data_IF_344580153794
#
_entry.id   IF_344580153794
#
_cell.length_a   1.000
_cell.length_b   1.000
_cell.length_c   1.000
_cell.angle_alpha   90.00
_cell.angle_beta   90.00
_cell.angle_gamma   90.00
#
_symmetry.space_group_name_H-M   'P 1'
#
loop_
_entity.id
_entity.type
_entity.pdbx_description
1 polymer ?
#
# COMPACT_ATOMS: atom_id res chain seq x y z
N UNK A 1 -51.92 -15.84 3.17
CA UNK A 1 -50.81 -15.95 2.38
C UNK A 1 -50.05 -14.43 2.10
N UNK A 2 -50.82 -12.92 2.44
CA UNK A 2 -50.55 -11.98 2.21
C UNK A 2 -49.52 -11.56 3.08
N UNK A 3 -49.97 -11.93 4.88
CA UNK A 3 -49.69 -11.60 6.18
C UNK A 3 -48.18 -12.21 5.79
N UNK A 4 -47.82 -13.66 5.38
CA UNK A 4 -46.28 -14.23 5.41
C UNK A 4 -45.36 -13.31 4.39
N UNK A 5 -45.97 -13.29 3.14
CA UNK A 5 -45.20 -12.02 2.09
C UNK A 5 -44.53 -11.03 2.73
N UNK A 6 -45.20 -9.84 3.91
CA UNK A 6 -45.01 -8.57 4.57
C UNK A 6 -44.19 -8.94 5.34
N UNK A 7 -43.69 -9.95 6.13
CA UNK A 7 -42.95 -10.07 7.46
C UNK A 7 -41.42 -10.27 6.43
N UNK A 8 -41.37 -11.10 5.31
CA UNK A 8 -40.42 -11.60 4.66
C UNK A 8 -39.65 -10.20 3.95
N UNK A 9 -40.79 -9.18 3.69
CA UNK A 9 -39.91 -7.91 2.71
C UNK A 9 -39.18 -6.87 3.85
N UNK A 10 -40.24 -7.17 4.80
CA UNK A 10 -39.68 -5.80 6.06
C UNK A 10 -38.01 -6.02 6.22
N UNK A 11 -37.55 -7.60 6.70
CA UNK A 11 -36.55 -7.58 7.18
C UNK A 11 -35.80 -7.79 6.10
N UNK A 12 -35.78 -7.96 4.93
CA UNK A 12 -34.82 -7.64 4.04
C UNK A 12 -34.74 -6.60 3.56
N UNK A 13 -35.75 -5.69 3.95
CA UNK A 13 -35.27 -4.17 3.70
C UNK A 13 -34.51 -3.74 5.08
N UNK A 14 -34.92 -4.14 6.15
CA UNK A 14 -33.57 -3.62 7.34
C UNK A 14 -32.30 -4.36 6.82
N UNK A 15 -32.77 -5.44 6.61
CA UNK A 15 -30.93 -5.98 5.93
C UNK A 15 -30.28 -4.84 5.07
N UNK A 16 -31.27 -4.59 3.64
CA UNK A 16 -30.83 -3.48 3.15
C UNK A 16 -29.93 -2.07 3.37
N UNK A 17 -31.04 -1.32 4.82
CA UNK A 17 -30.50 -0.85 5.24
C UNK A 17 -29.48 -0.64 6.17
N UNK A 18 -29.47 -2.06 7.23
CA UNK A 18 -28.39 -2.10 7.63
C UNK A 18 -26.82 -2.08 6.47
N UNK A 19 -26.91 -2.50 5.83
CA UNK A 19 -25.60 -2.63 4.82
C UNK A 19 -25.31 -1.65 3.86
N UNK A 20 -26.31 -0.60 3.99
CA UNK A 20 -26.29 0.67 3.31
C UNK A 20 -26.21 1.75 4.26
N UNK A 21 -25.88 1.95 5.03
CA UNK A 21 -25.77 2.83 6.51
C UNK A 21 -24.60 2.08 7.07
N UNK A 22 -23.47 1.32 6.49
CA UNK A 22 -22.50 0.98 7.03
C UNK A 22 -21.11 2.28 6.75
N UNK A 23 -20.36 2.32 7.50
CA UNK A 23 -19.64 3.72 7.27
C UNK A 23 -18.36 3.21 7.22
N UNK A 24 -18.20 2.53 7.86
CA UNK A 24 -16.76 1.98 8.50
C UNK A 24 -16.26 0.24 8.45
N UNK A 25 -15.13 0.07 7.95
CA UNK A 25 -15.04 -1.32 7.87
C UNK A 25 -15.10 -2.17 9.37
N UNK A 26 -14.65 -1.39 10.38
CA UNK A 26 -14.85 -1.78 11.76
C UNK A 26 -16.53 -1.98 11.85
N UNK A 27 -17.55 -1.54 11.62
CA UNK A 27 -18.81 -1.73 11.08
C UNK A 27 -19.40 -3.26 10.71
N UNK A 28 -18.87 -3.69 9.90
CA UNK A 28 -19.05 -4.96 8.64
C UNK A 28 -19.44 -5.90 9.50
N UNK A 29 -19.15 -6.29 10.83
CA UNK A 29 -19.37 -7.21 11.89
C UNK A 29 -20.76 -7.25 11.99
N UNK A 30 -21.20 -6.25 12.43
CA UNK A 30 -22.50 -5.41 13.46
C UNK A 30 -23.44 -5.09 12.84
N UNK A 31 -23.22 -4.56 11.30
CA UNK A 31 -24.32 -3.94 10.08
C UNK A 31 -24.14 -4.89 9.14
N UNK A 32 -22.77 -5.81 8.74
CA UNK A 32 -22.84 -6.63 7.82
C UNK A 32 -23.44 -7.77 7.84
N UNK A 33 -22.04 -8.59 8.50
CA UNK A 33 -22.03 -10.13 8.71
C UNK A 33 -22.83 -10.64 9.69
N UNK A 34 -23.39 -10.01 10.67
CA UNK A 34 -24.56 -10.38 11.76
C UNK A 34 -25.81 -10.48 11.24
N UNK A 35 -26.04 -9.88 10.07
CA UNK A 35 -27.98 -9.27 9.67
C UNK A 35 -27.47 -10.99 8.59
N UNK A 36 -26.35 -10.94 7.78
CA UNK A 36 -26.73 -11.57 6.99
C UNK A 36 -26.38 -13.01 7.24
N UNK A 37 -25.72 -13.37 8.15
CA UNK A 37 -25.54 -15.01 8.93
C UNK A 37 -26.97 -15.17 9.01
N UNK A 38 -27.67 -14.18 9.85
CA UNK A 38 -29.09 -14.37 10.93
C UNK A 38 -29.85 -15.01 9.09
N UNK A 39 -29.84 -14.28 7.97
CA UNK A 39 -30.72 -14.34 7.22
C UNK A 39 -29.82 -15.54 6.31
N UNK A 40 -29.39 -15.95 6.56
CA UNK A 40 -28.69 -17.27 5.58
C UNK A 40 -28.46 -18.34 6.45
N UNK A 41 -29.19 -17.97 7.75
CA UNK A 41 -29.20 -19.26 8.71
C UNK A 41 -27.85 -19.70 8.93
N UNK A 42 -26.69 -18.78 8.91
CA UNK A 42 -25.08 -19.43 9.21
C UNK A 42 -24.26 -19.16 10.68
N UNK A 43 -24.02 -20.12 10.86
CA UNK A 43 -23.34 -19.99 12.05
C UNK A 43 -22.00 -19.37 12.21
N UNK A 44 -20.99 -18.95 11.37
CA UNK A 44 -20.06 -17.74 11.18
C UNK A 44 -20.09 -17.04 9.76
N UNK A 45 -19.41 -15.80 9.79
CA UNK A 45 -19.21 -15.49 8.39
C UNK A 45 -18.16 -14.59 8.58
N UNK A 46 -17.48 -14.32 7.40
CA UNK A 46 -16.44 -13.43 7.19
C UNK A 46 -16.15 -12.45 6.29
N UNK A 47 -15.42 -11.35 5.71
CA UNK A 47 -15.38 -10.14 4.85
C UNK A 47 -13.76 -10.20 5.04
N UNK A 48 -13.46 -10.59 3.36
CA UNK A 48 -11.80 -10.76 3.46
C UNK A 48 -11.69 -9.70 2.08
N UNK A 49 -10.74 -8.87 1.78
CA UNK A 49 -10.39 -7.86 1.47
C UNK A 49 -8.86 -8.75 0.44
N UNK A 50 -8.96 -9.47 -0.73
CA UNK A 50 -8.05 -9.53 -1.54
C UNK A 50 -7.18 -8.63 -2.11
N UNK A 51 -5.99 -8.31 -2.16
CA UNK A 51 -5.71 -7.19 -3.12
C UNK A 51 -4.08 -7.99 -3.82
N UNK A 52 -4.31 -7.92 -5.00
CA UNK A 52 -3.46 -8.66 -6.25
C UNK A 52 -2.62 -7.62 -6.22
N UNK A 53 -0.97 -7.99 -5.98
CA UNK A 53 0.26 -6.84 -6.73
C UNK A 53 1.23 -7.75 -7.23
N UNK A 54 0.24 -7.72 -8.66
CA UNK A 54 1.02 -8.27 -9.75
C UNK A 54 1.80 -10.05 -9.54
N UNK A 55 3.05 -9.70 -9.66
CA UNK A 55 3.56 -11.22 -9.45
C UNK A 55 4.33 -11.38 -7.96
N UNK A 56 3.67 -10.26 -7.08
CA UNK A 56 4.14 -10.17 -5.32
C UNK A 56 2.79 -11.40 -4.93
N UNK A 57 2.16 -11.97 -5.56
CA UNK A 57 0.95 -12.90 -4.82
C UNK A 57 -0.23 -11.79 -4.50
N UNK A 58 -1.01 -12.32 -3.51
CA UNK A 58 -1.69 -11.79 -3.13
C UNK A 58 -1.82 -11.54 -1.61
N UNK A 59 -2.32 -10.25 -1.13
CA UNK A 59 -2.09 -10.37 0.36
C UNK A 59 -3.44 -9.88 0.92
N UNK A 60 -3.44 -9.60 2.12
CA UNK A 60 -5.44 -8.93 2.66
C UNK A 60 -4.95 -7.53 3.10
N UNK A 61 -6.35 -7.00 2.69
CA UNK A 61 -6.32 -5.52 3.23
C UNK A 61 -7.29 -5.55 4.29
N UNK A 62 -8.38 -4.65 4.07
CA UNK A 62 -9.47 -5.15 5.02
C UNK A 62 -9.83 -6.65 5.65
N UNK A 63 -10.34 -6.87 6.71
CA UNK A 63 -10.89 -7.94 6.62
C UNK A 63 -11.92 -7.76 7.87
N UNK A 64 -13.20 -8.32 8.56
CA UNK A 64 -14.38 -8.31 9.35
C UNK A 64 -14.17 -9.94 9.95
N UNK A 65 -15.14 -10.41 10.83
CA UNK A 65 -15.51 -11.73 11.22
C UNK A 65 -16.87 -11.26 11.71
N UNK A 66 -17.25 -12.50 12.11
CA UNK A 66 -18.79 -12.88 12.79
C UNK A 66 -19.14 -14.53 12.97
N UNK A 67 -18.73 -14.34 14.97
CA UNK A 67 -18.79 -15.63 15.79
C UNK A 67 -17.63 -16.74 15.25
N UNK A 68 -16.49 -15.96 14.57
CA UNK A 68 -14.77 -16.56 14.17
C UNK A 68 -14.40 -15.87 15.68
N UNK A 69 -13.50 -16.92 16.39
CA UNK A 69 -12.29 -16.48 17.01
C UNK A 69 -11.22 -15.69 16.97
N UNK A 70 -10.76 -14.55 17.06
CA UNK A 70 -10.20 -13.57 16.89
C UNK A 70 -8.65 -14.27 16.26
N UNK A 71 -8.33 -14.84 17.05
CA UNK A 71 -7.02 -15.68 16.86
C UNK A 71 -6.98 -16.90 15.49
N UNK A 72 -8.24 -17.34 15.17
CA UNK A 72 -8.17 -18.07 14.02
C UNK A 72 -8.60 -17.15 13.03
N UNK A 73 -9.21 -15.97 13.09
CA UNK A 73 -9.40 -15.04 11.87
C UNK A 73 -7.68 -14.54 12.09
N UNK A 74 -7.20 -14.11 12.65
CA UNK A 74 -5.94 -13.56 12.98
C UNK A 74 -5.01 -14.77 11.81
N UNK A 75 -5.14 -16.27 12.19
CA UNK A 75 -4.16 -16.96 12.07
C UNK A 75 -4.83 -17.21 10.38
N UNK A 76 -5.49 -17.02 9.58
CA UNK A 76 -5.96 -16.94 8.33
C UNK A 76 -5.57 -15.88 7.48
N UNK A 77 -5.34 -14.70 8.22
CA UNK A 77 -5.21 -13.72 7.39
C UNK A 77 -3.57 -13.49 7.25
N UNK A 78 -3.06 -14.12 8.01
CA UNK A 78 -1.31 -14.09 8.46
C UNK A 78 -1.02 -14.95 7.69
N UNK A 79 -1.85 -16.59 7.20
CA UNK A 79 -0.54 -17.67 6.64
C UNK A 79 -1.78 -18.23 5.68
N UNK A 80 -3.09 -18.57 6.25
CA UNK A 80 -3.84 -19.52 5.70
C UNK A 80 -4.85 -18.89 4.37
N UNK A 81 -4.62 -17.87 4.32
CA UNK A 81 -5.12 -17.59 2.90
C UNK A 81 -4.66 -17.61 1.68
N UNK A 82 -3.02 -17.98 2.03
CA UNK A 82 -2.38 -18.03 0.71
C UNK A 82 -2.51 -19.74 0.37
N UNK A 83 -3.42 -20.47 1.15
CA UNK A 83 -3.37 -22.07 0.98
C UNK A 83 -5.12 -21.87 0.93
N UNK A 84 -6.16 -21.23 0.57
CA UNK A 84 -7.38 -21.21 0.23
C UNK A 84 -7.31 -21.09 -1.37
N UNK A 85 -8.13 -22.17 -1.91
CA UNK A 85 -8.27 -22.04 -3.21
C UNK A 85 -9.78 -20.87 -3.55
N UNK A 86 -10.18 -20.66 -2.43
CA UNK A 86 -11.30 -19.52 -2.69
C UNK A 86 -10.62 -18.16 -2.66
N UNK A 87 -9.37 -18.49 -2.74
CA UNK A 87 -8.24 -17.14 -2.54
C UNK A 87 -7.80 -16.69 -4.19
N UNK A 88 -7.63 -18.12 -4.67
CA UNK A 88 -7.17 -18.03 -5.70
C UNK A 88 -8.05 -17.15 -7.24
N UNK A 89 -7.65 -16.77 -7.76
CA UNK A 89 -8.87 -15.90 -9.07
C UNK A 89 -8.67 -16.61 -10.09
N UNK A 90 -8.04 -17.21 -10.56
CA UNK A 90 -7.92 -18.34 -11.49
C UNK A 90 -8.98 -19.10 -11.47
N UNK A 91 -9.41 -19.49 -10.37
CA UNK A 91 -9.99 -21.10 -9.80
C UNK A 91 -11.92 -20.93 -9.89
N UNK A 92 -11.94 -19.22 -9.46
CA UNK A 92 -13.47 -18.71 -9.59
C UNK A 92 -13.86 -18.92 -11.00
N UNK A 93 -14.89 -19.92 -11.31
CA UNK A 93 -15.75 -19.83 -12.54
C UNK A 93 -15.86 -18.64 -13.00
N UNK A 94 -16.01 -18.24 -14.10
CA UNK A 94 -15.96 -16.96 -15.14
C UNK A 94 -17.54 -17.34 -15.61
N UNK A 95 -17.98 -18.41 -15.53
CA UNK A 95 -19.18 -18.85 -16.62
C UNK A 95 -20.50 -19.37 -15.42
N UNK A 96 -20.51 -18.51 -14.31
CA UNK A 96 -22.11 -18.61 -13.50
C UNK A 96 -22.93 -17.31 -13.86
N UNK A 97 -24.02 -17.72 -13.65
CA UNK A 97 -25.23 -17.16 -13.44
C UNK A 97 -24.76 -15.68 -12.01
N UNK A 98 -24.43 -16.43 -11.15
CA UNK A 98 -24.21 -15.84 -10.03
C UNK A 98 -22.63 -15.80 -9.60
N UNK A 99 -22.12 -15.14 -8.80
CA UNK A 99 -21.06 -14.29 -8.51
C UNK A 99 -21.10 -15.18 -6.59
N UNK A 100 -21.32 -15.91 -6.59
CA UNK A 100 -21.60 -17.02 -5.56
C UNK A 100 -21.53 -18.74 -5.26
N UNK A 101 -20.49 -19.02 -4.86
CA UNK A 101 -19.42 -20.29 -4.94
C UNK A 101 -19.71 -20.73 -3.88
N UNK A 102 -20.16 -22.38 -3.71
CA UNK A 102 -19.57 -23.34 -2.77
C UNK A 102 -18.18 -24.07 -2.82
N UNK A 103 -17.73 -24.41 -2.03
CA UNK A 103 -16.48 -25.01 -1.76
C UNK A 103 -16.54 -26.11 -3.11
N UNK A 104 -17.21 -27.04 -3.50
CA UNK A 104 -17.47 -27.64 -4.67
C UNK A 104 -17.19 -26.81 -6.27
N UNK A 105 -18.14 -25.92 -6.28
CA UNK A 105 -17.61 -25.03 -7.20
C UNK A 105 -16.30 -24.44 -7.60
N UNK A 106 -15.70 -24.15 -6.52
CA UNK A 106 -14.17 -23.83 -6.40
C UNK A 106 -12.71 -25.04 -6.89
N UNK A 107 -13.30 -25.73 -5.88
CA UNK A 107 -11.85 -27.27 -5.91
C UNK A 107 -13.16 -28.10 -5.79
N UNK A 108 -11.90 -29.25 -5.68
CA UNK A 108 -12.40 -30.88 -5.92
C UNK A 108 -11.98 -30.95 -4.50
N UNK A 109 -13.36 -31.09 -3.65
CA UNK A 109 -13.31 -31.67 -2.03
C UNK A 109 -12.20 -32.42 -1.56
N UNK A 110 -11.79 -33.80 -2.38
CA UNK A 110 -11.20 -34.80 -1.83
C UNK A 110 -10.06 -34.03 -1.64
N UNK A 111 -8.92 -33.47 -2.56
CA UNK A 111 -7.59 -32.47 -2.93
C UNK A 111 -7.57 -31.65 -1.53
N UNK A 112 -9.02 -30.95 -1.16
CA UNK A 112 -9.11 -29.86 -0.25
C UNK A 112 -8.49 -30.62 1.33
N UNK A 113 -9.21 -31.59 1.52
CA UNK A 113 -9.36 -32.94 2.30
C UNK A 113 -7.46 -33.28 2.76
N UNK A 114 -6.97 -33.29 2.17
CA UNK A 114 -5.27 -34.34 1.88
C UNK A 114 -4.70 -32.85 2.39
N UNK A 115 -5.22 -31.55 1.82
CA UNK A 115 -4.02 -30.29 2.30
C UNK A 115 -3.91 -30.07 3.51
N UNK A 116 -2.91 -29.03 3.80
CA UNK A 116 -2.68 -28.45 5.16
C UNK A 116 -4.06 -27.46 5.46
N UNK A 117 -4.14 -26.72 4.42
CA UNK A 117 -5.50 -25.40 4.58
C UNK A 117 -6.83 -26.59 5.48
N UNK A 118 -7.18 -27.46 5.09
CA UNK A 118 -8.14 -28.43 5.34
C UNK A 118 -7.66 -28.90 6.82
N UNK A 119 -6.59 -29.69 6.95
CA UNK A 119 -6.41 -30.42 8.19
C UNK A 119 -5.89 -29.71 9.66
N UNK A 120 -5.36 -28.63 8.58
CA UNK A 120 -4.39 -27.51 10.23
C UNK A 120 -5.75 -26.51 10.27
N UNK A 121 -6.26 -26.13 9.13
CA UNK A 121 -7.43 -24.79 9.56
C UNK A 121 -8.57 -25.67 9.66
N UNK A 122 -9.61 -25.25 8.44
CA UNK A 122 -11.35 -26.04 8.65
C UNK A 122 -11.21 -27.21 9.51
N UNK A 123 -10.87 -27.91 9.30
CA UNK A 123 -11.16 -29.45 10.64
C UNK A 123 -11.38 -29.17 11.66
N UNK A 124 -9.94 -28.20 12.40
CA UNK A 124 -9.91 -27.68 13.50
C UNK A 124 -11.01 -26.89 14.34
N UNK A 125 -11.12 -25.98 13.42
CA UNK A 125 -12.27 -25.02 13.79
C UNK A 125 -13.46 -25.36 13.49
N UNK A 126 -13.93 -26.42 13.16
CA UNK A 126 -14.91 -27.45 12.72
C UNK A 126 -15.87 -26.61 11.32
N UNK A 127 -15.01 -25.65 10.61
CA UNK A 127 -15.77 -25.28 9.25
C UNK A 127 -15.50 -26.10 8.19
N UNK A 128 -16.70 -26.37 7.95
CA UNK A 128 -17.16 -27.12 6.82
C UNK A 128 -17.89 -26.99 5.45
N UNK A 129 -19.16 -26.57 5.66
CA UNK A 129 -19.82 -26.23 4.66
C UNK A 129 -19.67 -25.04 4.29
N UNK A 130 -19.03 -24.20 3.29
CA UNK A 130 -18.29 -22.69 3.08
C UNK A 130 -19.45 -22.46 1.63
N UNK A 131 -20.37 -20.83 1.70
CA UNK A 131 -20.66 -20.39 0.72
C UNK A 131 -19.86 -18.94 0.72
N UNK A 132 -19.08 -18.96 -0.48
CA UNK A 132 -19.06 -17.79 -0.58
C UNK A 132 -19.20 -16.68 -1.37
N UNK A 133 -19.53 -15.16 -1.60
CA UNK A 133 -19.74 -14.64 -2.80
C UNK A 133 -18.71 -13.71 -3.26
N UNK A 134 -18.00 -13.70 -4.14
CA UNK A 134 -16.47 -12.88 -4.55
C UNK A 134 -17.44 -11.26 -5.86
N UNK A 135 -16.73 -10.35 -5.06
CA UNK A 135 -16.89 -9.04 -5.67
C UNK A 135 -15.88 -8.19 -6.38
N UNK A 136 -15.67 -7.97 -7.64
CA UNK A 136 -14.93 -6.96 -8.63
C UNK A 136 -14.89 -5.58 -9.03
N UNK A 137 -14.27 -4.75 -7.85
CA UNK A 137 -14.54 -3.66 -8.15
C UNK A 137 -13.84 -2.95 -8.85
N UNK A 138 -12.60 -3.48 -9.06
CA UNK A 138 -11.75 -2.84 -10.81
C UNK A 138 -11.14 -3.90 -11.29
N UNK A 139 -11.33 -3.97 -12.47
CA UNK A 139 -10.45 -4.75 -13.41
C UNK A 139 -9.08 -5.01 -13.36
N UNK A 140 -8.72 -4.01 -13.47
CA UNK A 140 -7.10 -3.03 -13.28
C UNK A 140 -6.25 -3.54 -12.09
N UNK A 141 -6.69 -2.81 -10.76
CA UNK A 141 -6.07 -3.19 -9.46
C UNK A 141 -6.23 -4.40 -9.08
N UNK A 142 -7.07 -5.39 -9.75
CA UNK A 142 -6.88 -7.04 -9.23
C UNK A 142 -7.44 -6.96 -7.66
N UNK A 143 -7.96 -6.12 -7.04
CA UNK A 143 -8.66 -6.07 -5.80
C UNK A 143 -10.50 -7.17 -5.95
N UNK A 144 -10.48 -7.64 -5.14
CA UNK A 144 -11.47 -8.51 -5.18
C UNK A 144 -11.86 -8.50 -3.45
N UNK A 145 -12.85 -8.24 -3.16
CA UNK A 145 -13.84 -8.98 -1.99
C UNK A 145 -14.37 -9.96 -1.86
N UNK A 146 -13.85 -11.20 -0.98
CA UNK A 146 -15.16 -11.97 -0.36
C UNK A 146 -15.74 -11.91 0.49
N UNK A 147 -17.03 -12.57 0.53
CA UNK A 147 -17.70 -12.15 2.16
C UNK A 147 -18.33 -13.74 2.14
N UNK A 148 -17.66 -14.34 2.58
CA UNK A 148 -17.80 -15.92 3.25
C UNK A 148 -18.75 -16.01 4.44
N UNK A 149 -19.53 -17.34 4.24
CA UNK A 149 -20.36 -17.69 5.39
C UNK A 149 -20.49 -19.12 5.30
N UNK A 150 -20.40 -19.79 6.96
CA UNK A 150 -20.12 -20.91 6.89
C UNK A 150 -20.75 -21.93 8.24
N UNK A 151 -21.07 -23.19 8.22
CA UNK A 151 -21.86 -23.78 9.26
C UNK A 151 -20.81 -25.05 9.16
N UNK A 152 -21.06 -25.41 11.06
CA UNK A 152 -20.22 -26.96 10.80
C UNK A 152 -20.59 -27.89 10.43
N UNK A 153 -19.47 -28.79 10.30
CA UNK A 153 -19.97 -30.54 10.12
C UNK A 153 -21.49 -31.19 10.08
N UNK A 154 -21.23 -30.62 11.66
CA UNK A 154 -23.07 -31.04 12.41
C UNK A 154 -24.47 -30.22 11.49
N UNK A 155 -23.95 -29.35 11.10
CA UNK A 155 -25.02 -28.91 10.52
C UNK A 155 -25.55 -28.96 9.02
N UNK A 156 -26.25 -28.82 8.26
CA UNK A 156 -27.26 -29.16 6.91
C UNK A 156 -26.39 -28.12 6.04
N UNK A 157 -25.74 -28.58 4.66
CA UNK A 157 -25.24 -28.06 3.86
C UNK A 157 -26.23 -26.67 3.54
N UNK A 158 -25.41 -25.51 2.93
CA UNK A 158 -26.29 -24.66 2.17
C UNK A 158 -26.35 -25.33 0.86
N UNK A 159 -27.66 -24.80 0.40
CA UNK A 159 -28.16 -25.18 -0.81
C UNK A 159 -28.84 -24.33 -1.46
N UNK A 160 -29.40 -24.63 -2.82
CA UNK A 160 -29.30 -23.57 -4.17
C UNK A 160 -30.12 -22.45 -3.74
N UNK A 161 -30.79 -22.58 -2.81
CA UNK A 161 -31.90 -21.25 -2.18
C UNK A 161 -31.10 -20.42 -1.29
N UNK A 162 -30.14 -20.43 -0.88
CA UNK A 162 -29.10 -20.00 0.30
C UNK A 162 -28.25 -19.07 -1.03
N UNK A 163 -27.86 -19.61 -2.08
CA UNK A 163 -27.30 -18.82 -2.87
C UNK A 163 -27.42 -17.89 -3.77
N UNK A 164 -29.05 -18.25 -4.14
CA UNK A 164 -29.87 -17.19 -4.69
C UNK A 164 -30.33 -15.96 -3.85
N UNK A 165 -30.45 -16.31 -2.09
CA UNK A 165 -30.79 -15.28 -1.27
C UNK A 165 -29.12 -14.13 -1.14
N UNK A 166 -28.11 -15.02 -1.09
CA UNK A 166 -26.90 -14.26 -0.72
C UNK A 166 -26.11 -13.46 -2.19
N UNK A 167 -26.96 -14.37 -3.45
CA UNK A 167 -26.85 -13.65 -4.70
C UNK A 167 -27.29 -12.66 -4.84
N UNK A 168 -29.09 -12.13 -3.94
CA UNK A 168 -29.59 -11.21 -4.25
C UNK A 168 -29.13 -9.65 -3.56
N UNK A 169 -28.18 -10.34 -2.09
CA UNK A 169 -27.48 -9.35 -1.97
C UNK A 169 -26.40 -8.58 -2.61
N UNK A 170 -25.97 -8.83 -3.23
CA UNK A 170 -24.28 -9.06 -4.11
C UNK A 170 -24.52 -7.13 -4.70
N UNK A 171 -25.46 -6.55 -5.18
CA UNK A 171 -25.65 -5.10 -5.59
C UNK A 171 -25.68 -4.23 -4.47
N UNK A 172 -26.08 -4.83 -3.61
CA UNK A 172 -25.84 -3.54 -2.29
C UNK A 172 -24.95 -3.45 -1.77
N UNK A 173 -24.77 -5.09 -1.47
CA UNK A 173 -23.34 -5.10 -0.99
C UNK A 173 -22.22 -4.43 -1.07
N UNK A 174 -21.93 -4.60 -2.86
CA UNK A 174 -21.10 -4.11 -3.60
C UNK A 174 -21.28 -2.48 -3.74
N UNK A 175 -22.34 -1.85 -3.91
CA UNK A 175 -22.41 -0.29 -3.09
C UNK A 175 -22.22 0.75 -2.40
N UNK A 176 -22.28 -0.34 -1.21
CA UNK A 176 -21.75 -0.19 0.06
C UNK A 176 -20.05 -0.47 0.15
N UNK A 177 -19.75 -1.48 -0.17
CA UNK A 177 -18.01 -1.42 0.21
C UNK A 177 -17.46 -0.57 -0.79
N UNK A 178 -17.86 -0.37 -2.64
CA UNK A 178 -17.60 0.85 -2.86
C UNK A 178 -17.71 2.26 -2.01
N UNK A 179 -18.42 2.56 -1.54
CA UNK A 179 -18.69 3.52 -1.05
C UNK A 179 -17.44 3.57 0.11
N UNK A 180 -17.14 2.63 0.93
CA UNK A 180 -15.97 2.51 2.11
C UNK A 180 -14.68 3.06 1.60
N UNK A 181 -14.51 2.03 0.47
CA UNK A 181 -13.17 1.98 -0.38
C UNK A 181 -12.52 3.88 -0.56
N UNK A 182 -13.96 4.17 -1.37
CA UNK A 182 -13.91 5.83 -1.96
C UNK A 182 -13.79 6.34 -0.67
N UNK A 183 -14.37 6.57 -0.01
CA UNK A 183 -14.17 6.88 1.65
C UNK A 183 -13.11 7.18 2.14
N UNK A 184 -11.88 5.90 2.23
CA UNK A 184 -10.71 5.86 2.08
C UNK A 184 -9.74 6.64 1.58
N UNK A 185 -9.84 6.48 0.10
CA UNK A 185 -8.99 6.94 -1.20
C UNK A 185 -9.50 8.72 -0.41
N UNK A 186 -10.57 9.26 -0.75
CA UNK A 186 -10.80 10.51 -0.21
C UNK A 186 -10.46 11.06 0.80
N UNK A 187 -10.26 10.44 2.32
CA UNK A 187 -9.50 10.32 3.40
C UNK A 187 -8.26 10.72 3.30
N UNK A 188 -7.20 9.73 2.89
CA UNK A 188 -6.08 9.42 2.30
C UNK A 188 -5.70 10.72 1.55
N UNK A 189 -6.51 11.19 0.24
CA UNK A 189 -6.15 12.30 -0.65
C UNK A 189 -5.98 13.49 -0.02
N UNK A 190 -7.12 13.71 0.59
CA UNK A 190 -7.17 15.28 1.22
C UNK A 190 -6.18 15.62 1.92
N UNK A 191 -5.81 14.74 3.70
CA UNK A 191 -4.77 14.38 4.34
C UNK A 191 -3.54 14.95 3.53
N UNK A 192 -2.98 14.01 2.57
CA UNK A 192 -2.36 13.73 1.78
C UNK A 192 -2.15 15.91 0.64
N UNK A 193 -3.30 16.36 0.44
CA UNK A 193 -3.47 17.31 -0.15
C UNK A 193 -2.93 18.84 0.89
N UNK A 194 -3.64 18.23 2.17
CA UNK A 194 -3.47 19.59 3.08
C UNK A 194 -1.93 19.69 3.20
N UNK A 195 -1.16 18.51 3.74
CA UNK A 195 0.07 18.15 4.08
C UNK A 195 1.07 18.39 2.49
N UNK A 196 0.57 18.65 1.32
CA UNK A 196 1.25 19.45 -0.02
C UNK A 196 1.08 20.87 -0.08
N UNK A 197 0.15 21.78 0.65
CA UNK A 197 0.00 22.81 0.71
C UNK A 197 0.79 23.69 1.75
N UNK A 198 0.93 23.26 3.02
CA UNK A 198 1.94 23.88 3.58
C UNK A 198 3.38 23.22 3.16
N UNK A 199 3.57 22.72 2.49
CA UNK A 199 4.60 22.30 2.13
C UNK A 199 5.57 22.67 1.09
N UNK A 200 6.90 23.13 1.39
CA UNK A 200 7.86 24.42 0.61
C UNK A 200 8.30 23.40 -1.12
N UNK A 201 7.51 23.84 -2.01
CA UNK A 201 7.98 23.60 -3.39
C UNK A 201 9.69 22.74 -3.59
N UNK A 202 10.70 23.35 -2.81
CA UNK A 202 12.00 22.75 -2.68
C UNK A 202 11.72 21.20 -1.68
N UNK A 203 10.35 20.77 -1.13
CA UNK A 203 10.50 19.68 -0.69
C UNK A 203 10.30 18.47 -1.22
N UNK A 204 11.05 17.15 -1.15
CA UNK A 204 10.28 15.75 -1.76
C UNK A 204 9.16 15.27 -0.68
N UNK A 205 7.75 15.05 -1.02
CA UNK A 205 6.53 14.58 -0.11
C UNK A 205 6.35 13.20 -0.99
N UNK A 206 6.78 11.81 -0.12
CA UNK A 206 5.56 11.02 -0.29
C UNK A 206 4.49 10.27 0.90
N UNK A 207 3.90 9.96 0.29
CA UNK A 207 2.40 9.44 1.29
C UNK A 207 2.32 7.68 1.34
N UNK A 208 2.33 6.86 2.28
CA UNK A 208 2.41 5.65 2.55
C UNK A 208 1.70 4.81 3.02
N UNK A 209 0.64 3.81 2.59
CA UNK A 209 -0.48 3.05 3.13
C UNK A 209 0.15 2.32 4.81
N UNK A 210 -0.82 1.47 5.60
CA UNK A 210 -0.29 0.77 7.05
C UNK A 210 0.54 -0.06 6.54
N UNK A 211 0.17 -0.32 5.07
CA UNK A 211 0.93 -1.42 4.13
C UNK A 211 2.88 -1.11 3.69
N UNK A 212 2.57 0.06 3.89
CA UNK A 212 4.17 0.69 2.85
C UNK A 212 3.58 1.02 1.72
N UNK A 213 2.38 0.80 1.12
CA UNK A 213 2.24 1.04 -0.41
C UNK A 213 2.34 2.46 -0.45
N UNK A 214 2.63 2.81 -1.84
CA UNK A 214 2.85 4.36 -2.39
C UNK A 214 1.40 4.95 -2.48
N UNK A 215 0.97 5.90 -2.03
CA UNK A 215 -0.32 6.53 -2.22
C UNK A 215 -0.16 7.52 -3.51
N UNK A 216 1.21 8.57 -3.29
CA UNK A 216 1.29 9.34 -3.90
C UNK A 216 2.47 9.96 -3.31
N UNK A 217 3.12 10.30 -4.31
CA UNK A 217 4.56 11.17 -4.16
C UNK A 217 4.46 12.47 -5.43
N UNK A 218 5.42 13.36 -5.11
CA UNK A 218 5.80 14.48 -6.15
C UNK A 218 7.44 13.91 -6.58
N UNK A 219 7.72 14.59 -7.62
CA UNK A 219 8.72 14.09 -8.61
C UNK A 219 10.11 14.24 -7.67
N UNK A 220 10.15 15.05 -7.02
CA UNK A 220 11.11 15.18 -5.91
C UNK A 220 11.75 14.39 -4.76
N UNK A 221 10.54 13.66 -4.20
CA UNK A 221 10.80 12.58 -3.60
C UNK A 221 10.32 11.21 -3.89
N UNK A 222 10.12 10.84 -5.20
CA UNK A 222 10.38 10.10 -6.21
C UNK A 222 12.24 9.79 -6.72
N UNK A 223 12.82 11.02 -7.17
CA UNK A 223 14.13 11.00 -7.06
C UNK A 223 15.23 11.13 -5.36
N UNK A 224 14.85 11.72 -4.61
CA UNK A 224 15.73 11.41 -3.31
C UNK A 224 15.61 10.42 -2.91
N UNK A 225 14.39 9.65 -3.15
CA UNK A 225 14.21 8.14 -2.33
C UNK A 225 14.44 7.14 -3.18
N UNK A 226 14.78 7.60 -4.19
CA UNK A 226 14.66 6.66 -5.71
C UNK A 226 13.67 5.61 -5.66
N UNK A 227 12.57 6.00 -5.94
CA UNK A 227 11.45 5.34 -6.22
C UNK A 227 10.80 5.25 -7.36
N UNK A 228 10.90 4.62 -8.27
CA UNK A 228 10.27 4.35 -9.82
C UNK A 228 9.02 4.26 -10.26
N UNK A 229 8.07 5.02 -10.52
CA UNK A 229 7.26 4.81 -11.21
C UNK A 229 6.52 3.32 -11.48
N UNK A 230 7.38 3.12 -11.98
CA UNK A 230 6.86 1.73 -12.94
C UNK A 230 6.65 0.56 -11.77
N UNK A 231 5.70 0.20 -10.93
CA UNK A 231 5.69 -0.86 -10.10
C UNK A 231 5.75 -2.24 -9.81
N UNK A 232 7.20 -2.09 -10.35
CA UNK A 232 7.96 -3.62 -9.82
C UNK A 232 8.88 -3.49 -8.86
N UNK A 233 8.72 -2.70 -7.91
CA UNK A 233 9.31 -2.52 -6.98
C UNK A 233 9.26 -3.43 -5.50
N UNK A 234 9.79 -4.78 -6.14
CA UNK A 234 10.43 -5.59 -5.56
C UNK A 234 11.72 -6.42 -6.30
N UNK A 235 12.37 -5.87 -5.76
CA UNK A 235 13.92 -6.46 -6.64
C UNK A 235 14.77 -5.62 -6.58
N UNK A 236 14.80 -4.17 -6.28
CA UNK A 236 15.57 -3.14 -6.14
C UNK A 236 15.66 -2.09 -5.22
N UNK A 237 15.48 -3.05 -3.47
CA UNK A 237 15.40 -2.15 -2.54
C UNK A 237 16.65 -1.17 -2.07
N UNK A 238 16.52 0.07 -3.24
CA UNK A 238 17.06 1.14 -2.34
C UNK A 238 17.59 1.12 -1.23
N UNK A 239 18.65 1.34 -0.67
CA UNK A 239 18.55 1.30 0.72
C UNK A 239 18.20 2.47 2.12
N UNK A 240 17.36 3.27 1.68
CA UNK A 240 16.35 4.59 1.57
C UNK A 240 15.34 4.02 1.57
N UNK A 241 14.52 3.63 0.76
CA UNK A 241 12.89 2.78 1.25
C UNK A 241 13.40 2.13 2.52
N UNK A 242 13.81 0.73 2.30
CA UNK A 242 14.04 -0.04 3.45
C UNK A 242 14.03 0.92 4.64
N UNK A 243 15.20 1.67 5.06
CA UNK A 243 15.24 2.94 5.95
C UNK A 243 13.72 3.15 6.72
N UNK A 244 13.08 3.90 5.12
CA UNK A 244 12.33 4.62 5.67
C UNK A 244 10.99 3.51 6.17
N UNK A 245 10.51 2.27 5.95
CA UNK A 245 9.80 1.27 6.39
C UNK A 245 10.05 0.53 7.06
N UNK A 246 11.53 0.91 7.74
CA UNK A 246 11.86 0.23 9.08
C UNK A 246 11.57 1.39 10.33
N UNK A 247 11.25 2.70 9.89
CA UNK A 247 11.29 4.05 10.67
C UNK A 247 9.68 4.04 10.47
N UNK A 248 9.11 3.52 9.81
CA UNK A 248 7.44 3.71 9.34
C UNK A 248 6.77 2.38 10.24
N UNK A 249 7.40 0.96 10.31
CA UNK A 249 7.37 0.05 11.47
C UNK A 249 7.09 0.55 12.71
N UNK A 250 8.69 1.25 12.86
CA UNK A 250 9.08 1.44 14.67
C UNK A 250 8.19 2.56 15.21
N UNK A 251 7.33 3.29 13.92
CA UNK A 251 6.40 4.39 14.29
C UNK A 251 5.18 3.69 14.97
N UNK A 252 5.05 2.54 14.21
CA UNK A 252 3.45 2.00 14.43
C UNK A 252 3.45 1.48 15.46
N UNK A 253 4.69 0.36 16.27
CA UNK A 253 4.71 -0.07 16.73
C UNK A 253 4.59 0.15 18.01
N UNK A 254 4.48 1.82 18.58
CA UNK A 254 4.57 2.37 19.52
C UNK A 254 3.25 3.04 20.08
N UNK A 255 2.03 2.67 19.18
CA UNK A 255 0.68 2.62 18.91
C UNK A 255 -0.15 4.23 18.10
N UNK A 256 -1.70 4.53 18.60
CA UNK A 256 -2.28 5.77 18.20
C UNK A 256 -1.23 7.29 18.38
N UNK A 257 -1.49 7.92 17.63
CA UNK A 257 -1.08 9.44 17.58
C UNK A 257 0.04 9.93 16.62
N UNK A 258 0.11 10.92 16.77
CA UNK A 258 1.36 11.84 15.89
C UNK A 258 2.49 11.65 16.42
N UNK A 259 3.24 11.52 15.23
CA UNK A 259 4.79 10.65 15.66
C UNK A 259 5.78 11.07 14.98
N UNK A 260 7.49 11.29 14.36
CA UNK A 260 8.32 11.72 14.13
C UNK A 260 9.64 11.14 14.42
N UNK A 261 10.19 10.87 13.18
CA UNK A 261 11.65 10.49 12.85
C UNK A 261 11.80 11.01 12.17
N UNK A 262 13.61 11.35 12.44
CA UNK A 262 14.17 11.76 11.45
C UNK A 262 15.52 10.52 11.10
N UNK A 263 15.34 10.90 9.81
CA UNK A 263 16.54 10.11 9.15
C UNK A 263 17.66 11.04 8.05
N UNK A 264 18.79 10.31 8.39
CA UNK A 264 19.83 11.48 7.20
C UNK A 264 20.50 10.49 6.95
N UNK A 265 20.49 10.60 5.17
CA UNK A 265 20.61 9.30 4.03
C UNK A 265 22.28 9.79 3.36
N UNK A 266 23.38 9.34 4.10
CA UNK A 266 24.35 9.53 3.89
C UNK A 266 25.17 10.94 3.79
N UNK A 267 26.34 10.80 4.08
CA UNK A 267 27.37 12.30 4.86
C UNK A 267 27.37 12.99 3.27
N UNK A 268 27.32 12.24 1.92
CA UNK A 268 27.54 12.84 0.82
C UNK A 268 26.69 13.56 0.01
N UNK A 269 25.28 13.26 0.53
CA UNK A 269 24.37 14.00 -0.16
C UNK A 269 23.78 14.74 0.65
N UNK A 270 23.74 14.45 1.76
CA UNK A 270 23.38 15.85 2.67
C UNK A 270 21.64 15.15 2.89
N UNK A 271 20.50 14.34 2.01
CA UNK A 271 19.90 13.91 2.16
C UNK A 271 18.96 13.31 3.74
N UNK A 272 17.86 14.36 4.55
CA UNK A 272 17.55 14.33 5.56
C UNK A 272 15.92 14.22 4.95
N UNK A 273 15.23 12.94 5.64
CA UNK A 273 13.93 12.40 5.69
C UNK A 273 13.41 12.79 7.12
N UNK A 274 12.53 13.32 7.05
CA UNK A 274 11.18 13.00 7.96
C UNK A 274 10.27 12.20 7.77
N UNK A 275 10.20 11.43 8.18
CA UNK A 275 8.93 10.47 8.66
C UNK A 275 7.71 10.35 9.42
N UNK A 276 6.67 10.80 9.41
CA UNK A 276 5.48 10.98 10.23
C UNK A 276 4.47 9.95 10.56
N UNK A 277 4.23 9.65 11.53
CA UNK A 277 3.03 8.80 11.37
C UNK A 277 1.80 9.88 11.78
N UNK A 278 0.97 9.73 11.53
CA UNK A 278 -0.67 9.74 11.85
C UNK A 278 -1.63 8.54 11.60
N UNK A 279 -2.35 9.19 12.60
CA UNK A 279 -3.89 7.79 12.80
C UNK A 279 -5.08 8.40 12.24
N UNK A 280 -5.37 7.58 10.82
CA UNK A 280 -6.39 7.91 10.26
C UNK A 280 -7.93 7.72 11.46
N UNK A 281 -9.22 8.58 10.87
CA UNK A 281 -10.43 8.37 12.13
C UNK A 281 -10.79 6.99 11.94
N UNK A 282 -10.60 5.68 11.52
CA UNK A 282 -10.59 4.46 11.43
C UNK A 282 -9.68 4.14 12.52
N UNK A 283 -8.56 4.53 12.57
CA UNK A 283 -7.40 4.25 13.84
C UNK A 283 -6.12 3.25 12.82
N UNK A 284 -6.16 3.63 11.65
CA UNK A 284 -5.25 2.85 10.70
C UNK A 284 -4.07 3.77 10.70
N UNK A 285 -2.58 3.34 10.84
CA UNK A 285 -1.24 4.57 10.32
C UNK A 285 -1.76 5.15 9.12
N UNK A 286 -1.29 6.37 8.61
CA UNK A 286 -0.85 6.61 7.68
C UNK A 286 0.75 7.50 7.69
N UNK A 287 1.44 7.52 6.77
CA UNK A 287 2.88 7.76 7.25
C UNK A 287 2.93 8.96 5.95
N UNK A 288 3.68 10.11 5.82
CA UNK A 288 4.41 11.03 5.46
C UNK A 288 5.63 10.97 5.50
N UNK A 289 6.62 11.30 4.14
CA UNK A 289 7.84 11.36 4.42
C UNK A 289 8.18 13.06 3.56
N UNK A 290 8.80 13.62 4.20
CA UNK A 290 9.52 14.90 3.59
C UNK A 290 10.96 14.54 3.39
N UNK A 291 11.34 14.89 2.39
CA UNK A 291 12.88 15.10 2.14
C UNK A 291 13.50 16.39 1.76
N UNK A 292 14.44 16.62 1.96
CA UNK A 292 15.00 17.70 2.05
C UNK A 292 16.40 17.68 1.67
N UNK A 293 17.54 18.35 0.94
CA UNK A 293 18.86 18.27 0.81
C UNK A 293 19.06 19.86 1.59
N UNK A 294 20.08 19.62 2.26
CA UNK A 294 20.68 21.13 2.55
C UNK A 294 21.26 21.46 1.21
N UNK A 295 20.97 22.93 1.63
CA UNK A 295 20.58 23.87 -0.31
C UNK A 295 21.49 23.63 -1.03
N UNK A 296 21.67 23.69 -2.45
CA UNK A 296 22.67 23.19 -3.24
C UNK A 296 24.03 23.49 -3.01
N UNK A 297 24.18 24.89 -2.39
CA UNK A 297 25.35 25.41 -2.26
C UNK A 297 26.32 24.77 -0.56
N UNK A 298 25.38 24.62 0.42
CA UNK A 298 26.03 23.57 1.50
C UNK A 298 26.47 22.65 1.26
N UNK A 299 25.57 21.60 0.20
CA UNK A 299 25.80 20.52 0.12
C UNK A 299 27.19 20.43 -1.05
N UNK A 300 27.09 21.46 -1.80
CA UNK A 300 27.91 21.60 -3.07
C UNK A 300 29.51 21.74 -2.35
N UNK A 301 29.68 23.10 -1.33
CA UNK A 301 30.84 23.08 -0.12
C UNK A 301 31.34 21.86 0.43
N UNK A 302 29.89 21.26 0.89
CA UNK A 302 30.64 19.50 1.69
C UNK A 302 31.25 19.17 0.66
N UNK A 303 30.54 18.58 -0.72
CA UNK A 303 31.64 17.81 -1.47
C UNK A 303 32.63 18.44 -1.79
N UNK A 304 33.14 19.45 -1.81
CA UNK A 304 34.32 20.35 -2.20
C UNK A 304 35.14 20.12 -1.17
N UNK A 305 35.17 20.09 0.19
CA UNK A 305 35.98 19.51 1.37
C UNK A 305 36.17 18.26 1.38
N UNK A 306 35.16 17.53 1.32
CA UNK A 306 35.16 16.04 0.61
C UNK A 306 36.63 15.52 0.15
N UNK A 307 36.70 16.45 -1.21
CA UNK A 307 37.71 15.96 -2.44
C UNK A 307 38.92 16.60 -1.92
N UNK A 308 39.29 17.48 -0.75
CA UNK A 308 39.75 18.75 -0.93
C UNK A 308 40.22 19.30 -1.67
N UNK A 309 39.37 20.01 -2.49
CA UNK A 309 38.64 21.36 -3.27
C UNK A 309 39.07 22.52 -2.78
N UNK A 310 40.29 22.98 -3.10
CA UNK A 310 40.26 24.51 -3.03
C UNK A 310 39.57 25.58 -2.84
N UNK A 311 39.47 27.06 -2.39
CA UNK A 311 38.40 27.71 -2.39
C UNK A 311 38.93 28.16 -3.95
N UNK A 312 39.86 28.83 -4.35
CA UNK A 312 39.96 28.68 -6.11
C UNK A 312 39.33 27.46 -7.04
N UNK A 313 39.90 26.36 -6.39
CA UNK A 313 39.26 25.70 -7.69
C UNK A 313 37.65 25.37 -7.60
N UNK A 314 36.61 25.87 -6.03
CA UNK A 314 35.30 26.05 -5.72
C UNK A 314 35.18 27.12 -7.16
N UNK A 315 35.63 28.52 -6.96
CA UNK A 315 35.04 29.40 -8.21
C UNK A 315 35.50 28.97 -9.48
N UNK A 316 36.52 27.89 -10.08
CA UNK A 316 36.95 27.69 -11.08
C UNK A 316 35.04 26.69 -11.34
N UNK A 317 34.61 25.81 -10.49
CA UNK A 317 33.83 24.88 -10.74
C UNK A 317 32.47 25.32 -10.75
N UNK A 318 31.96 26.80 -10.40
CA UNK A 318 31.03 27.51 -9.95
C UNK A 318 30.67 27.87 -11.63
N UNK A 319 32.07 28.66 -11.95
CA UNK A 319 31.95 29.33 -13.51
C UNK A 319 31.76 28.03 -14.39
N UNK A 320 32.39 26.71 -14.16
CA UNK A 320 32.16 25.94 -15.10
C UNK A 320 30.67 25.49 -14.91
N UNK A 321 29.77 25.27 -13.89
CA UNK A 321 28.44 25.26 -13.54
C UNK A 321 27.68 25.93 -14.69
N UNK A 322 27.84 27.14 -14.71
CA UNK A 322 27.21 28.35 -15.31
C UNK A 322 27.37 27.62 -17.37
N UNK A 323 28.12 26.90 -17.30
CA UNK A 323 28.51 26.59 -18.95
C UNK A 323 29.46 27.51 -19.35
N UNK A 324 30.70 28.44 -18.77
CA UNK A 324 31.43 28.77 -19.06
C UNK A 324 32.51 27.79 -19.87
N UNK A 325 33.15 28.52 -20.84
CA UNK A 325 34.33 27.84 -22.10
C UNK A 325 35.77 28.38 -21.23
N UNK A 326 36.49 27.29 -20.63
CA UNK A 326 38.21 27.57 -20.37
C UNK A 326 38.71 29.01 -20.52
N UNK A 327 38.14 29.45 -21.98
CA UNK A 327 38.33 31.29 -22.12
C UNK A 327 37.46 31.86 -21.34
N UNK A 328 36.11 31.80 -21.05
CA UNK A 328 35.65 33.19 -20.48
C UNK A 328 36.15 33.00 -19.03
N UNK A 329 35.95 31.87 -18.05
CA UNK A 329 36.34 31.51 -17.29
C UNK A 329 37.65 31.86 -16.98
N UNK A 330 39.08 31.92 -17.42
CA UNK A 330 40.54 32.63 -17.50
C UNK A 330 40.25 34.35 -17.52
N UNK A 331 39.33 34.47 -18.73
CA UNK A 331 39.21 36.05 -18.41
C UNK A 331 38.34 36.64 -17.32
N UNK A 332 37.23 36.00 -16.76
CA UNK A 332 36.52 36.33 -15.86
C UNK A 332 37.44 36.50 -14.59
N UNK A 333 38.27 35.73 -14.13
CA UNK A 333 39.29 35.13 -13.26
C UNK A 333 40.41 36.17 -13.48
N UNK A 334 40.73 36.80 -14.41
CA UNK A 334 41.79 37.35 -15.00
C UNK A 334 43.45 36.71 -14.68
N UNK A 335 43.56 35.53 -15.91
CA UNK A 335 44.08 34.14 -15.93
C UNK A 335 44.44 34.15 -16.78
N UNK A 336 45.65 33.47 -16.70
CA UNK A 336 45.62 32.63 -18.79
C UNK A 336 44.83 31.25 -18.63
N UNK A 337 44.36 31.03 -19.54
CA UNK A 337 43.75 29.50 -20.02
C UNK A 337 44.88 28.60 -19.59
N UNK A 338 46.21 28.40 -19.80
CA UNK A 338 46.99 27.57 -19.13
C UNK A 338 46.80 27.44 -17.75
N UNK A 339 46.65 28.82 -16.83
CA UNK A 339 46.25 28.00 -15.50
C UNK A 339 45.15 27.58 -14.96
N UNK A 340 43.87 28.08 -15.69
CA UNK A 340 42.79 27.46 -15.58
C UNK A 340 42.93 25.83 -15.96
N UNK A 341 43.30 25.20 -16.83
CA UNK A 341 43.47 23.87 -17.04
C UNK A 341 44.48 23.17 -16.31
N UNK A 342 45.29 23.91 -15.75
CA UNK A 342 45.87 23.18 -14.56
C UNK A 342 45.10 23.03 -13.33
N UNK A 343 44.43 23.96 -12.76
CA UNK A 343 43.44 23.97 -12.15
C UNK A 343 42.38 22.53 -12.49
N UNK A 344 41.85 22.82 -13.23
CA UNK A 344 41.05 21.47 -13.90
C UNK A 344 41.79 20.18 -13.64
N UNK A 345 43.38 20.40 -14.58
CA UNK A 345 43.59 18.85 -14.28
C UNK A 345 44.02 18.36 -12.65
N UNK A 346 43.89 19.19 -11.83
CA UNK A 346 44.10 19.42 -10.50
C UNK A 346 42.53 18.55 -9.52
N UNK A 347 41.71 19.50 -10.62
CA UNK A 347 40.20 18.82 -9.82
C UNK A 347 40.01 17.53 -10.25
N UNK A 348 40.05 17.37 -11.38
CA UNK A 348 39.82 15.74 -12.37
C UNK A 348 40.47 14.69 -11.16
N UNK A 349 42.23 15.19 -11.18
CA UNK A 349 42.95 14.16 -10.37
C UNK A 349 42.70 13.54 -8.64
N UNK A 350 41.94 14.99 -7.85
CA UNK A 350 40.94 15.02 -6.80
C UNK A 350 40.18 14.36 -7.09
N UNK A 351 39.08 14.40 -7.91
CA UNK A 351 37.55 13.76 -7.71
C UNK A 351 37.99 12.66 -8.70
N UNK A 352 38.92 11.93 -9.34
CA UNK A 352 39.14 10.81 -10.03
C UNK A 352 38.51 10.45 -11.16
N UNK A 353 38.08 12.19 -11.86
CA UNK A 353 36.63 12.00 -12.83
C UNK A 353 37.63 12.54 -14.00
N UNK A 354 37.47 12.08 -15.55
CA UNK A 354 38.40 12.14 -17.09
C UNK A 354 37.18 13.47 -17.56
N UNK A 355 36.22 13.75 -17.64
CA UNK A 355 35.25 14.49 -18.43
C UNK A 355 34.50 15.61 -17.17
N UNK A 356 34.52 16.50 -18.00
CA UNK A 356 33.57 17.84 -17.44
C UNK A 356 32.43 17.56 -16.79
N UNK A 357 31.50 16.89 -17.87
CA UNK A 357 30.08 16.48 -17.10
C UNK A 357 30.03 15.45 -16.56
N UNK A 358 31.01 14.62 -16.52
CA UNK A 358 31.71 13.78 -14.84
C UNK A 358 31.71 14.22 -13.53
N UNK A 359 32.48 15.34 -13.65
CA UNK A 359 32.85 16.09 -13.00
C UNK A 359 31.57 17.17 -12.12
N UNK A 360 30.89 17.65 -13.23
CA UNK A 360 29.70 18.22 -12.79
C UNK A 360 28.26 17.42 -12.08
N UNK A 361 28.28 16.20 -12.28
CA UNK A 361 27.52 15.11 -12.30
C UNK A 361 27.91 14.65 -10.98
N UNK A 362 29.54 14.68 -10.58
CA UNK A 362 29.77 14.08 -8.90
C UNK A 362 29.72 15.45 -8.30
N UNK A 363 30.05 16.55 -8.57
CA UNK A 363 29.47 17.89 -7.42
C UNK A 363 28.52 18.35 -7.48
N UNK A 364 27.49 17.76 -8.44
CA UNK A 364 26.14 17.96 -7.93
C UNK A 364 24.86 18.34 -6.80
#
# INVERSE_FOLDING_TARGET
MAMVYGKSTDKLLELYEGILSCRRYRELDKKVLAPMARYLEAETGCFIQFLHNGENGIRIGHSAHHHVHPDLHAQYTTHFFRLDPGADSGLLPSHQLTNVYFTSDICDYSKLMVGEFYNDFLRPTRIHHIMIMALRFDPISGERLVVGFQRPHSGSPFREEHKVRLASLSTVLSAALRSLSMQEALTVRNEALHELEDANPQTGVAFFDEHLSLLYSNPRALTDLQISESSDARGAHGSRLEAIGKSCRALASKGKGERTLNLNFSTLDDLQAEVKMRTLPDGRPFFSVHTSTAGEEASFLKRCAHYDITSREIDIIRLLRTGMSNAEIAARLFRSVRTIENHLRSIYSKTGVNRRTQLLSRLR
#
